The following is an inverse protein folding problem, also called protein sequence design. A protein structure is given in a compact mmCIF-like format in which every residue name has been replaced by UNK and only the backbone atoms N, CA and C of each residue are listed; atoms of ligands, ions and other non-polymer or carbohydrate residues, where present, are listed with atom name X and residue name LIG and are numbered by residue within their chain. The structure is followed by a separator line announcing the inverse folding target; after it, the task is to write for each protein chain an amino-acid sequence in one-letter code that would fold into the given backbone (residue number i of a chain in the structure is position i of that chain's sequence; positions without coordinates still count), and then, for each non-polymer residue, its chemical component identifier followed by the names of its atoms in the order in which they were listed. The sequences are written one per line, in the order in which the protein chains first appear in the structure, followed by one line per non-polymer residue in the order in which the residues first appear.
data_IF_264357816043
#
_entry.id   IF_264357816043
#
_cell.length_a   1.000
_cell.length_b   1.000
_cell.length_c   1.000
_cell.angle_alpha   90.00
_cell.angle_beta   90.00
_cell.angle_gamma   90.00
#
_symmetry.space_group_name_H-M   'P 1'
#
loop_
_entity.id
_entity.type
_entity.pdbx_description
1 polymer ?
#
# COMPACT_ATOMS: atom_id res chain seq x y z
N UNK A 1 7.74 -6.40 12.95
CA UNK A 1 8.08 -6.60 11.76
C UNK A 1 7.19 -6.61 10.64
N UNK A 2 7.13 -5.42 9.61
CA UNK A 2 6.14 -6.14 8.68
C UNK A 2 6.48 -7.28 7.57
N UNK A 3 5.56 -7.41 6.91
CA UNK A 3 5.83 -8.55 6.29
C UNK A 3 5.22 -7.79 4.60
N UNK A 4 5.68 -7.94 3.57
CA UNK A 4 5.49 -7.71 1.98
C UNK A 4 5.32 -9.08 1.29
N UNK A 5 4.34 -8.78 0.43
CA UNK A 5 4.08 -9.61 -0.91
C UNK A 5 3.57 -8.66 -1.93
N UNK A 6 4.39 -9.11 -3.21
CA UNK A 6 4.06 -8.68 -4.53
C UNK A 6 4.19 -10.05 -5.20
N UNK A 7 2.90 -10.10 -6.30
CA UNK A 7 2.83 -10.72 -7.38
C UNK A 7 2.40 -10.34 -8.98
N UNK A 8 3.17 -10.67 -9.81
CA UNK A 8 2.59 -10.68 -11.27
C UNK A 8 2.76 -12.03 -11.80
N UNK A 9 1.61 -12.34 -12.37
CA UNK A 9 1.33 -13.67 -12.91
C UNK A 9 0.07 -13.72 -13.45
N UNK A 10 -0.14 -15.47 -13.91
CA UNK A 10 -1.22 -15.86 -14.08
C UNK A 10 -2.60 -16.25 -13.32
N UNK A 11 -2.02 -16.88 -12.60
CA UNK A 11 -3.25 -16.66 -11.12
C UNK A 11 -3.78 -15.20 -10.38
N UNK A 12 -4.71 -15.75 -9.47
CA UNK A 12 -5.69 -14.78 -9.19
C UNK A 12 -4.39 -13.71 -7.81
N UNK A 13 -4.09 -12.63 -8.24
CA UNK A 13 -2.93 -11.97 -7.34
C UNK A 13 -3.52 -11.95 -5.95
N UNK A 14 -4.72 -11.47 -6.26
CA UNK A 14 -5.40 -11.64 -4.71
C UNK A 14 -5.37 -12.92 -4.06
N UNK A 15 -5.24 -13.62 -4.02
CA UNK A 15 -5.46 -15.05 -3.21
C UNK A 15 -3.86 -15.37 -2.89
N UNK A 16 -2.75 -15.32 -4.43
CA UNK A 16 -1.08 -15.22 -3.87
C UNK A 16 -0.74 -13.94 -2.53
N UNK A 17 -1.01 -13.26 -2.69
CA UNK A 17 -1.40 -12.31 -1.89
C UNK A 17 -1.36 -12.61 -0.28
N UNK A 18 -3.26 -12.82 -0.33
CA UNK A 18 -3.62 -13.24 0.80
C UNK A 18 -2.61 -14.44 1.87
N UNK A 19 -2.41 -15.23 0.59
CA UNK A 19 -1.97 -16.81 1.28
C UNK A 19 -0.05 -16.34 1.62
N UNK A 20 0.48 -15.36 0.69
CA UNK A 20 1.71 -15.05 1.40
C UNK A 20 1.87 -14.03 2.61
N UNK A 21 0.57 -13.32 2.60
CA UNK A 21 0.41 -12.10 4.04
C UNK A 21 0.47 -13.36 4.95
N UNK A 22 -0.36 -14.20 4.97
CA UNK A 22 -0.62 -15.22 6.47
C UNK A 22 0.77 -15.65 6.98
N UNK A 23 1.58 -16.33 5.57
CA UNK A 23 2.49 -16.93 6.30
C UNK A 23 3.62 -15.86 6.87
N UNK A 24 3.39 -14.80 6.99
CA UNK A 24 4.34 -13.74 7.34
C UNK A 24 3.14 -12.94 8.60
N UNK A 25 2.40 -13.05 8.79
CA UNK A 25 1.53 -12.57 10.09
C UNK A 25 2.49 -12.74 11.20
N UNK A 26 2.84 -13.35 11.61
CA UNK A 26 3.71 -13.63 13.14
C UNK A 26 4.13 -12.22 12.69
N UNK A 27 5.07 -11.69 12.05
CA UNK A 27 5.70 -10.77 11.86
C UNK A 27 4.92 -9.20 11.85
N UNK A 28 3.74 -9.30 11.93
CA UNK A 28 2.94 -7.88 11.92
C UNK A 28 2.28 -8.32 12.05
N UNK A 29 0.69 -7.48 12.54
CA UNK A 29 -0.65 -8.05 12.59
C UNK A 29 -1.66 -6.94 13.45
N UNK A 30 -1.02 -5.69 13.38
CA UNK A 30 -1.93 -4.88 13.95
C UNK A 30 -2.54 -4.06 12.38
N UNK A 31 -2.53 -4.54 11.49
CA UNK A 31 -2.73 -3.95 10.13
C UNK A 31 -2.91 -5.14 8.69
N UNK A 32 -3.51 -5.27 7.95
CA UNK A 32 -2.96 -5.68 6.77
C UNK A 32 -3.89 -4.88 5.89
N UNK A 33 -3.64 -4.93 4.53
CA UNK A 33 -3.74 -4.22 3.14
C UNK A 33 -3.21 -4.85 1.48
N UNK A 34 -4.01 -4.98 0.64
CA UNK A 34 -3.57 -5.53 -0.89
C UNK A 34 -4.61 -4.22 -1.69
N UNK A 35 -3.25 -4.11 -2.33
CA UNK A 35 -3.57 -3.21 -3.96
C UNK A 35 -3.46 -4.43 -5.06
N UNK A 36 -4.67 -4.16 -5.99
CA UNK A 36 -4.66 -4.66 -6.68
C UNK A 36 -4.76 -3.98 -7.93
N UNK A 37 -4.25 -4.09 -9.15
CA UNK A 37 -4.48 -3.83 -10.73
C UNK A 37 -5.44 -4.10 -10.87
N UNK A 38 -6.73 -3.09 -11.72
CA UNK A 38 -8.22 -3.53 -12.45
C UNK A 38 -7.71 -2.98 -13.82
N UNK A 39 -8.56 -2.98 -14.70
CA UNK A 39 -8.71 -2.54 -15.95
C UNK A 39 -9.16 -0.64 -15.37
N UNK A 40 -9.75 -0.14 -14.72
CA UNK A 40 -10.58 0.61 -14.43
C UNK A 40 -9.02 1.76 -13.00
N UNK A 41 -7.96 0.96 -13.09
CA UNK A 41 -6.95 1.88 -11.58
C UNK A 41 -6.71 0.87 -10.97
N UNK A 42 -6.30 1.22 -9.62
CA UNK A 42 -5.90 0.66 -8.72
C UNK A 42 -6.66 0.21 -7.20
N UNK A 43 -7.34 -0.87 -7.15
CA UNK A 43 -8.50 -1.38 -5.79
C UNK A 43 -7.60 -1.26 -4.56
N UNK A 44 -7.91 -0.73 -3.60
CA UNK A 44 -7.08 -0.94 -2.24
C UNK A 44 -8.07 -1.22 -1.40
N UNK A 45 -7.71 -2.45 -0.46
CA UNK A 45 -8.54 -3.32 0.44
C UNK A 45 -7.67 -3.08 1.65
N UNK A 46 -8.02 -2.35 2.78
CA UNK A 46 -6.85 -1.88 3.75
C UNK A 46 -8.30 -2.82 5.28
N UNK A 47 -7.01 -3.04 6.03
CA UNK A 47 -7.98 -3.38 7.54
C UNK A 47 -6.92 -3.35 8.71
N UNK A 48 -7.47 -2.68 9.77
CA UNK A 48 -7.28 -2.67 11.16
C UNK A 48 -7.39 -3.95 11.06
N UNK A 49 -6.20 -4.24 12.47
CA UNK A 49 -6.68 -5.79 13.22
C UNK A 49 -5.92 -7.04 12.06
N UNK A 50 -6.08 -8.33 12.50
CA UNK A 50 -5.42 -9.12 11.71
C UNK A 50 -5.42 -9.60 10.84
N UNK A 51 -4.76 -10.50 9.90
CA UNK A 51 -5.53 -10.60 8.31
C UNK A 51 -6.41 -11.56 8.17
N UNK A 52 -6.80 -11.88 9.08
CA UNK A 52 -8.57 -12.27 9.44
C UNK A 52 -9.61 -11.52 9.09
N UNK A 53 -9.48 -10.23 10.07
CA UNK A 53 -10.17 -9.06 9.96
C UNK A 53 -10.06 -8.48 8.01
N UNK A 54 -9.07 -8.26 7.17
CA UNK A 54 -9.32 -8.13 6.33
C UNK A 54 -9.53 -9.16 4.93
N UNK A 55 -9.65 -10.54 5.50
CA UNK A 55 -10.00 -11.82 4.81
C UNK A 55 -11.78 -11.45 4.90
N UNK A 56 -12.32 -10.93 6.09
CA UNK A 56 -14.01 -10.92 6.41
C UNK A 56 -14.74 -9.67 5.47
N UNK A 57 -13.46 -8.91 5.09
CA UNK A 57 -14.39 -8.05 4.06
C UNK A 57 -14.90 -8.42 2.53
N UNK A 58 -15.32 -9.75 2.85
CA UNK A 58 -15.31 -10.34 1.44
C UNK A 58 -16.17 -8.93 0.65
N UNK A 59 -16.90 -8.75 0.44
CA UNK A 59 -17.97 -7.80 -0.64
C UNK A 59 -16.90 -6.88 -1.22
N UNK A 60 -15.92 -6.08 -0.25
CA UNK A 60 -14.43 -5.37 -0.93
C UNK A 60 -13.38 -6.35 -1.60
N UNK A 61 -13.20 -7.27 -1.16
CA UNK A 61 -12.86 -8.39 -1.93
C UNK A 61 -12.76 -8.87 -3.12
N UNK A 62 -14.37 -8.81 -3.37
CA UNK A 62 -14.94 -9.34 -4.51
C UNK A 62 -14.53 -8.49 -5.86
N UNK A 63 -13.22 -8.69 -6.13
CA UNK A 63 -12.75 -7.90 -7.79
C UNK A 63 -13.03 -8.93 -8.10
N UNK A 64 -12.75 -8.53 -9.55
CA UNK A 64 -12.12 -9.40 -11.04
C UNK A 64 -10.93 -9.62 -10.51
N UNK A 65 -10.96 -10.96 -10.82
CA UNK A 65 -9.30 -11.39 -11.04
C UNK A 65 -8.69 -10.52 -11.93
N UNK A 66 -7.25 -10.34 -10.74
CA UNK A 66 -6.60 -9.15 -11.03
C UNK A 66 -5.11 -10.11 -11.03
N UNK A 67 -3.99 -9.92 -12.27
CA UNK A 67 -2.78 -10.59 -12.22
C UNK A 67 -1.54 -9.29 -11.88
N UNK A 68 -1.83 -9.04 -11.07
CA UNK A 68 -0.68 -8.03 -10.36
C UNK A 68 -1.57 -7.31 -9.04
N UNK A 69 -0.22 -7.51 -8.06
CA UNK A 69 -0.92 -6.77 -6.90
C UNK A 69 0.54 -6.65 -5.71
N UNK A 70 0.21 -6.03 -4.55
CA UNK A 70 0.80 -5.78 -3.70
C UNK A 70 0.24 -6.01 -2.47
N UNK A 71 0.96 -6.59 -1.40
CA UNK A 71 0.13 -6.82 -0.10
C UNK A 71 0.76 -6.57 1.27
N UNK A 72 0.63 -6.21 2.41
CA UNK A 72 1.39 -5.80 3.25
C UNK A 72 0.62 -6.19 4.99
N UNK A 73 1.49 -6.52 5.91
CA UNK A 73 1.52 -7.02 7.09
C UNK A 73 1.97 -5.63 7.99
N UNK A 74 1.39 -5.46 8.60
CA UNK A 74 2.27 -3.96 9.63
C UNK A 74 2.33 -4.41 11.10
N UNK A 75 3.51 -3.94 11.24
CA UNK A 75 3.33 -3.76 12.84
C UNK A 75 4.06 -2.26 12.87
N UNK A 76 2.85 -1.46 13.42
CA UNK A 76 2.73 -0.10 13.57
C UNK A 76 4.09 0.65 14.68
N UNK A 77 4.80 1.29 13.92
CA UNK A 77 6.05 1.93 14.54
C UNK A 77 5.71 3.50 14.22
N UNK A 78 5.05 4.08 13.62
CA UNK A 78 4.56 5.63 13.52
C UNK A 78 3.25 5.34 12.78
N UNK A 79 2.31 6.33 13.73
CA UNK A 79 1.24 6.76 13.70
C UNK A 79 0.02 5.26 14.43
N UNK A 80 -1.07 5.53 14.45
CA UNK A 80 -1.65 4.54 15.35
C UNK A 80 -2.40 3.68 14.04
N UNK A 81 -2.18 2.15 14.61
CA UNK A 81 -3.31 1.16 13.78
C UNK A 81 -4.22 1.65 13.41
N UNK A 82 -4.52 2.09 12.20
CA UNK A 82 -6.00 2.14 11.40
C UNK A 82 -6.01 2.01 10.22
N UNK A 83 -7.23 2.10 9.15
CA UNK A 83 -7.53 1.54 7.99
C UNK A 83 -6.70 2.43 6.99
N UNK A 84 -7.09 4.03 7.57
CA UNK A 84 -5.80 4.88 6.82
C UNK A 84 -4.54 4.89 7.09
N UNK A 85 -3.69 4.55 8.23
CA UNK A 85 -2.20 4.20 8.23
C UNK A 85 -1.53 2.91 8.17
N UNK A 86 -2.88 2.04 7.63
CA UNK A 86 -2.60 0.71 7.05
C UNK A 86 -1.48 0.62 5.84
N UNK A 87 -1.17 -0.24 5.32
CA UNK A 87 -0.74 -0.06 3.57
C UNK A 87 -1.32 -0.96 3.04
N UNK A 88 -1.30 -1.42 1.89
CA UNK A 88 -0.90 -0.18 0.77
C UNK A 88 -1.40 1.54 1.01
N UNK A 89 -0.31 2.38 0.46
CA UNK A 89 -0.50 3.87 0.65
C UNK A 89 -0.65 3.85 -1.41
N UNK A 90 -1.73 4.92 -1.34
CA UNK A 90 -1.83 4.84 -3.12
C UNK A 90 -2.25 6.60 -3.65
N UNK A 91 -2.11 6.37 -4.78
CA UNK A 91 -2.93 7.70 -5.71
C UNK A 91 -3.48 6.88 -7.01
N UNK A 92 -4.44 7.87 -7.25
CA UNK A 92 -4.89 7.21 -8.48
C UNK A 92 -4.43 6.22 -9.70
N UNK A 93 -2.67 6.73 -9.61
CA UNK A 93 -1.77 6.33 -10.39
C UNK A 93 -0.56 5.29 -10.04
N UNK A 94 -0.37 5.33 -8.79
CA UNK A 94 0.61 4.93 -8.19
C UNK A 94 -0.13 4.01 -6.76
N UNK A 95 0.49 2.79 -6.58
CA UNK A 95 0.54 2.33 -5.02
C UNK A 95 1.77 1.78 -4.44
N UNK A 96 1.74 1.92 -3.16
CA UNK A 96 3.26 1.03 -3.00
C UNK A 96 3.12 0.36 -1.69
N UNK A 97 3.79 -0.28 -1.03
CA UNK A 97 4.03 -0.95 0.47
C UNK A 97 5.56 -0.77 0.49
N UNK A 98 6.03 0.18 2.19
CA UNK A 98 7.33 -0.12 2.40
C UNK A 98 7.68 -0.52 3.58
N UNK A 99 8.96 -0.87 4.17
CA UNK A 99 9.21 -1.34 5.53
C UNK A 99 10.34 -0.59 5.67
N UNK A 100 10.09 0.47 6.23
CA UNK A 100 11.53 1.60 6.83
C UNK A 100 10.83 2.46 7.02
N UNK A 101 11.97 4.02 7.11
CA UNK A 101 11.23 5.24 7.45
C UNK A 101 12.20 6.47 6.45
N UNK A 102 10.96 7.11 6.43
CA UNK A 102 11.61 7.97 5.56
C UNK A 102 12.38 9.40 5.89
N UNK A 103 13.22 9.52 6.80
CA UNK A 103 13.97 10.46 7.83
C UNK A 103 13.30 11.82 7.26
N UNK A 104 13.47 12.07 6.14
CA UNK A 104 12.96 13.99 5.65
C UNK A 104 11.55 13.62 5.31
N UNK A 105 10.73 12.76 5.50
CA UNK A 105 9.54 12.77 5.15
C UNK A 105 8.12 14.35 5.18
N UNK A 106 8.96 14.59 6.49
CA UNK A 106 7.82 15.96 7.16
C UNK A 106 8.76 17.40 5.60
N UNK A 107 9.88 17.34 5.37
CA UNK A 107 10.11 18.60 4.85
C UNK A 107 9.94 18.26 2.91
N UNK A 108 9.48 16.84 2.71
CA UNK A 108 9.12 15.99 1.13
C UNK A 108 7.41 16.96 1.18
N UNK A 109 6.83 16.66 2.77
CA UNK A 109 5.06 16.76 2.82
C UNK A 109 4.84 18.28 2.58
N UNK A 110 5.86 19.17 3.27
CA UNK A 110 5.62 20.65 3.19
C UNK A 110 5.79 20.82 1.69
N UNK A 111 6.65 20.41 1.36
CA UNK A 111 6.57 20.51 -0.77
C UNK A 111 6.05 19.90 -1.56
N UNK A 112 5.28 18.61 -0.79
CA UNK A 112 4.33 18.47 -1.89
C UNK A 112 2.97 19.06 -1.85
N UNK A 113 2.42 19.32 -0.34
CA UNK A 113 1.06 20.48 0.08
C UNK A 113 1.44 21.58 -0.83
N UNK A 114 2.51 22.64 -0.94
CA UNK A 114 2.78 23.51 -2.09
C UNK A 114 2.16 23.19 -3.09
N UNK A 115 2.69 22.01 -3.64
CA UNK A 115 1.92 21.70 -5.03
C UNK A 115 0.30 21.51 -4.99
N UNK A 116 -0.52 21.16 -4.17
CA UNK A 116 -1.80 21.16 -4.23
C UNK A 116 -1.74 19.43 -3.22
N UNK A 117 -1.06 18.96 -3.15
CA UNK A 117 -1.21 17.38 -2.76
C UNK A 117 -1.92 17.33 -1.22
N UNK A 118 -3.02 16.64 -0.75
CA UNK A 118 -3.41 16.29 0.36
C UNK A 118 -2.87 15.30 1.25
N UNK A 119 -3.02 15.41 2.22
CA UNK A 119 -2.48 14.03 2.73
C UNK A 119 -3.49 13.41 4.12
N UNK A 120 -4.41 12.24 4.12
CA UNK A 120 -4.65 11.42 5.17
C UNK A 120 -4.36 10.78 6.46
N UNK A 121 -3.35 10.14 6.32
CA UNK A 121 -2.59 9.34 7.05
C UNK A 121 -1.12 10.56 7.80
N UNK A 122 -0.93 9.63 8.31
CA UNK A 122 0.47 10.05 9.18
C UNK A 122 1.57 9.12 8.96
N UNK A 123 1.48 8.40 8.27
CA UNK A 123 2.30 7.70 7.37
C UNK A 123 3.87 8.55 6.48
N UNK A 124 4.99 8.28 6.89
CA UNK A 124 6.21 8.82 5.46
C UNK A 124 5.77 8.17 4.56
N UNK A 125 5.12 6.90 4.20
CA UNK A 125 4.72 6.59 2.95
C UNK A 125 3.85 7.00 2.24
N UNK A 126 3.03 7.51 3.11
CA UNK A 126 1.64 8.30 2.04
C UNK A 126 2.66 9.65 1.43
N UNK A 127 3.76 9.86 2.27
CA UNK A 127 4.67 10.84 1.50
C UNK A 127 5.15 10.28 0.40
N UNK A 128 5.97 9.31 0.44
CA UNK A 128 6.60 8.93 -0.61
C UNK A 128 5.61 8.17 -1.72
N UNK A 129 4.64 7.96 -1.58
CA UNK A 129 3.48 7.23 -2.50
C UNK A 129 3.31 8.74 -3.56
N UNK A 130 3.01 10.06 -2.95
CA UNK A 130 2.79 10.87 -3.72
C UNK A 130 4.20 11.57 -4.02
N UNK A 131 5.31 11.56 -3.75
CA UNK A 131 6.33 11.99 -4.12
C UNK A 131 6.34 11.57 -5.66
N UNK A 132 6.48 10.06 -5.29
CA UNK A 132 6.26 9.09 -6.93
C UNK A 132 5.16 9.33 -8.16
N UNK A 133 4.05 9.75 -7.58
CA UNK A 133 3.38 9.96 -8.24
C UNK A 133 3.47 11.50 -8.87
N UNK A 134 4.23 12.31 -7.97
CA UNK A 134 4.63 13.69 -8.43
C UNK A 134 5.55 13.45 -9.96
N UNK A 135 6.20 12.76 -9.70
CA UNK A 135 7.58 12.91 -11.03
C UNK A 135 6.67 11.22 -12.22
N UNK A 136 5.49 11.07 -12.28
CA UNK A 136 5.02 9.60 -12.90
C UNK A 136 4.63 10.53 -14.29
N UNK A 137 5.19 9.94 -15.44
CA UNK A 137 5.07 10.24 -16.68
C UNK A 137 4.92 9.18 -17.48
N UNK A 138 4.37 8.49 -17.21
CA UNK A 138 3.73 6.93 -17.21
C UNK A 138 5.04 5.76 -17.32
N UNK A 139 6.22 5.96 -17.07
CA UNK A 139 6.93 5.05 -16.79
C UNK A 139 7.28 4.81 -15.40
N UNK A 140 6.75 4.01 -14.56
CA UNK A 140 6.98 3.61 -13.28
C UNK A 140 8.41 3.79 -12.49
N UNK A 141 9.50 3.11 -13.40
CA UNK A 141 10.51 2.72 -12.69
C UNK A 141 11.55 4.04 -12.33
N UNK A 142 11.05 4.41 -13.56
CA UNK A 142 11.75 6.04 -14.12
C UNK A 142 10.85 7.32 -12.81
N UNK A 143 10.08 6.89 -12.51
CA UNK A 143 9.31 8.07 -11.36
C UNK A 143 9.92 7.52 -10.24
N UNK A 144 10.05 6.58 -9.49
CA UNK A 144 11.04 5.67 -8.64
C UNK A 144 12.30 6.29 -8.42
N UNK A 145 12.91 6.27 -9.67
CA UNK A 145 14.16 6.87 -9.45
C UNK A 145 14.41 8.27 -9.39
N UNK A 146 13.07 9.20 -10.05
CA UNK A 146 13.10 10.44 -9.79
C UNK A 146 12.43 11.11 -8.16
N UNK A 147 12.36 10.26 -7.77
CA UNK A 147 11.64 10.58 -6.09
C UNK A 147 12.78 10.37 -5.41
#
# INVERSE_FOLDING_TARGET
MCGIVGYVGMRSAQQVLLDGLEKLEYRGYDSAGVALTQRDGIRVVKSKGRLSTLRSKREELALPQSSCGIGHTRWATHGEPSDVNSHPHSTPRVSIVHNGIIENYGALKERLIAKGYTFASETDTEVLVKLIDSCYQGEPLQALQAA
#
